data_IF_868151613313
#
_entry.id   IF_868151613313
#
_cell.length_a   1.000
_cell.length_b   1.000
_cell.length_c   1.000
_cell.angle_alpha   90.00
_cell.angle_beta   90.00
_cell.angle_gamma   90.00
#
_symmetry.space_group_name_H-M   'P 1'
#
loop_
_entity.id
_entity.type
_entity.pdbx_description
1 polymer ?
#
# COMPACT_ATOMS: atom_id res chain seq x y z
N UNK A 1 21.74 -1.60 -15.43
CA UNK A 1 21.13 -1.78 -16.92
C UNK A 1 19.95 -2.71 -15.68
N UNK A 2 18.59 -2.30 -15.97
CA UNK A 2 16.90 -2.92 -15.42
C UNK A 2 17.50 -4.10 -15.51
N UNK A 3 17.44 -5.24 -14.24
CA UNK A 3 17.31 -6.80 -14.86
C UNK A 3 16.05 -7.02 -14.86
N UNK A 4 15.48 -8.54 -15.28
CA UNK A 4 14.20 -8.96 -15.37
C UNK A 4 13.92 -9.62 -14.31
N UNK A 5 12.44 -9.83 -13.52
CA UNK A 5 12.23 -10.37 -12.50
C UNK A 5 12.40 -11.58 -12.30
N UNK A 6 12.73 -12.15 -10.92
CA UNK A 6 13.31 -13.29 -10.64
C UNK A 6 11.97 -14.29 -10.38
N UNK A 7 12.23 -15.56 -10.99
CA UNK A 7 11.24 -15.96 -10.99
C UNK A 7 11.26 -17.42 -10.04
N UNK A 8 11.80 -16.86 -9.42
CA UNK A 8 12.03 -18.60 -8.09
C UNK A 8 10.98 -18.40 -7.37
N UNK A 9 10.10 -17.40 -7.00
CA UNK A 9 9.16 -17.44 -5.94
C UNK A 9 7.82 -16.59 -7.02
N UNK A 10 7.73 -17.44 -8.10
CA UNK A 10 6.33 -16.88 -9.11
C UNK A 10 4.99 -17.43 -8.50
N UNK A 11 4.98 -18.59 -7.31
CA UNK A 11 4.14 -18.72 -7.21
C UNK A 11 3.17 -17.92 -5.96
N UNK A 12 4.03 -16.56 -5.51
CA UNK A 12 3.51 -15.30 -4.73
C UNK A 12 2.76 -14.57 -5.68
N UNK A 13 1.41 -14.00 -4.97
CA UNK A 13 0.88 -12.76 -5.52
C UNK A 13 1.08 -11.78 -5.15
N UNK A 14 1.07 -10.37 -5.69
CA UNK A 14 1.00 -9.17 -4.71
C UNK A 14 0.09 -8.96 -3.77
N UNK A 15 0.71 -8.28 -3.05
CA UNK A 15 -0.83 -7.75 -1.83
C UNK A 15 -1.31 -6.43 -2.91
N UNK A 16 -2.72 -5.99 -2.40
CA UNK A 16 -3.60 -5.17 -3.67
C UNK A 16 -4.32 -4.04 -2.38
N UNK A 17 -4.49 -4.61 -1.12
CA UNK A 17 -5.36 -3.25 0.05
C UNK A 17 -3.53 -2.97 0.06
N UNK A 18 -3.63 -1.43 0.69
CA UNK A 18 -2.68 -1.03 1.61
C UNK A 18 -1.69 -0.47 0.52
N UNK A 19 -2.22 -0.21 -0.97
CA UNK A 19 -0.83 -0.20 -2.04
C UNK A 19 0.00 0.83 -1.86
N UNK A 20 0.10 1.30 -1.16
CA UNK A 20 1.52 2.51 -0.92
C UNK A 20 2.08 1.91 0.14
N UNK A 21 2.01 1.16 0.84
CA UNK A 21 2.81 1.04 2.71
C UNK A 21 2.63 -0.61 2.56
N UNK A 22 2.06 -1.55 1.65
CA UNK A 22 2.04 -2.89 1.52
C UNK A 22 2.79 -3.54 0.43
N UNK A 23 4.63 -3.38 0.64
CA UNK A 23 5.60 -4.04 -0.49
C UNK A 23 5.56 -5.11 -0.30
N UNK A 24 5.89 -5.69 -1.40
CA UNK A 24 6.12 -7.27 -1.95
C UNK A 24 7.58 -7.03 -1.73
N UNK A 25 7.91 -8.51 -0.81
CA UNK A 25 9.43 -8.97 -0.78
C UNK A 25 9.82 -9.23 -1.89
N UNK A 26 9.86 -9.75 -3.02
CA UNK A 26 10.11 -10.06 -4.12
C UNK A 26 10.93 -9.07 -4.37
N UNK A 27 12.04 -9.54 -5.71
CA UNK A 27 12.96 -8.37 -6.15
C UNK A 27 12.49 -8.56 -7.85
N UNK A 28 11.78 -7.70 -7.86
CA UNK A 28 10.61 -7.69 -9.74
C UNK A 28 10.93 -6.68 -10.13
N UNK A 29 10.91 -6.31 -11.39
CA UNK A 29 11.10 -5.56 -12.52
C UNK A 29 9.44 -5.44 -12.99
N UNK A 30 8.56 -4.55 -12.14
CA UNK A 30 7.20 -4.68 -12.68
C UNK A 30 6.45 -2.79 -12.98
N UNK A 31 5.46 -2.87 -14.17
CA UNK A 31 4.40 -1.94 -13.74
C UNK A 31 3.19 -2.16 -13.46
N UNK A 32 2.29 -1.56 -12.19
CA UNK A 32 1.19 -2.03 -11.48
C UNK A 32 0.57 -1.04 -11.81
N UNK A 33 -0.77 -1.06 -12.33
CA UNK A 33 -1.64 -0.09 -12.60
C UNK A 33 -2.64 -0.05 -11.18
N UNK A 34 -2.98 0.87 -11.01
CA UNK A 34 -3.86 0.43 -9.30
C UNK A 34 -5.18 1.48 -9.94
N UNK A 35 -6.35 0.80 -9.34
CA UNK A 35 -7.76 2.03 -9.46
C UNK A 35 -8.35 0.99 -7.83
N UNK A 36 -8.55 2.26 -7.40
CA UNK A 36 -9.62 2.26 -6.10
C UNK A 36 -10.66 3.04 -6.42
N UNK A 37 -11.99 2.70 -5.34
CA UNK A 37 -13.02 3.49 -5.03
C UNK A 37 -12.90 3.55 -3.74
N UNK A 38 -12.35 4.61 -3.36
CA UNK A 38 -12.92 5.05 -1.49
C UNK A 38 -14.16 5.53 -1.05
N UNK A 39 -14.42 4.45 -0.27
CA UNK A 39 -16.11 5.34 -0.29
C UNK A 39 -15.80 6.14 1.73
N UNK A 40 -15.91 7.65 1.79
CA UNK A 40 -15.60 7.99 2.80
C UNK A 40 -17.45 7.74 3.90
N UNK A 41 -17.07 7.58 5.34
CA UNK A 41 -18.15 8.10 6.28
C UNK A 41 -18.74 9.03 6.50
N UNK A 42 -20.35 9.01 6.44
CA UNK A 42 -20.91 10.07 6.26
C UNK A 42 -20.92 10.91 7.32
N UNK A 43 -19.68 10.85 8.33
CA UNK A 43 -19.38 11.67 9.71
C UNK A 43 -18.27 12.57 9.12
N UNK A 44 -17.79 12.16 8.23
CA UNK A 44 -16.34 13.15 7.52
C UNK A 44 -17.15 14.02 6.15
N UNK A 45 -18.89 13.84 5.89
CA UNK A 45 -19.03 14.39 4.95
C UNK A 45 -19.51 13.15 3.79
N UNK A 46 -19.09 12.10 3.76
CA UNK A 46 -19.43 11.02 3.02
C UNK A 46 -18.52 11.28 1.29
N UNK A 47 -19.33 10.58 0.42
CA UNK A 47 -18.70 10.73 -0.97
C UNK A 47 -17.79 9.09 -1.15
N UNK A 48 -17.33 9.18 -2.56
CA UNK A 48 -16.51 8.55 -2.92
C UNK A 48 -15.11 9.03 -3.50
N UNK A 49 -13.66 8.35 -3.11
CA UNK A 49 -12.92 9.03 -4.17
C UNK A 49 -12.20 8.33 -4.83
N UNK A 50 -11.73 8.24 -6.32
CA UNK A 50 -11.48 7.71 -7.25
C UNK A 50 -10.38 7.69 -7.33
N UNK A 51 -8.66 6.99 -6.96
CA UNK A 51 -7.63 7.02 -7.62
C UNK A 51 -7.12 5.96 -8.80
N UNK A 52 -6.52 6.63 -9.52
CA UNK A 52 -6.06 6.24 -10.93
C UNK A 52 -4.39 6.14 -10.83
N UNK A 53 -3.93 4.98 -10.24
CA UNK A 53 -2.21 5.05 -9.98
C UNK A 53 -1.02 4.51 -11.17
N UNK A 54 0.15 4.65 -10.88
CA UNK A 54 1.14 3.56 -11.71
C UNK A 54 1.91 4.05 -11.11
N UNK A 55 2.08 2.70 -10.19
CA UNK A 55 3.44 2.17 -9.39
C UNK A 55 4.58 1.18 -10.30
N UNK A 56 5.70 1.93 -9.83
CA UNK A 56 6.79 1.14 -10.89
C UNK A 56 8.01 0.33 -9.90
N UNK A 57 8.04 -1.13 -10.33
CA UNK A 57 9.48 -1.28 -9.65
C UNK A 57 10.69 -1.65 -10.52
N UNK A 58 11.90 -1.52 -10.12
CA UNK A 58 12.88 -1.97 -11.11
C UNK A 58 13.86 -2.15 -10.30
N UNK A 59 13.97 -3.81 -11.03
CA UNK A 59 14.78 -4.24 -10.15
C UNK A 59 16.57 -3.96 -10.93
N UNK A 60 17.61 -3.44 -9.95
CA UNK A 60 18.89 -2.94 -10.18
C UNK A 60 20.27 -3.96 -10.35
N UNK A 61 20.11 -5.21 -9.43
CA UNK A 61 21.08 -6.07 -8.81
C UNK A 61 19.99 -7.29 -8.29
N UNK A 62 20.50 -8.43 -7.99
CA UNK A 62 20.32 -9.35 -7.40
C UNK A 62 19.50 -9.13 -5.99
N UNK A 63 19.86 -8.31 -4.98
CA UNK A 63 19.33 -7.85 -4.31
C UNK A 63 18.82 -6.23 -3.94
N UNK A 64 18.81 -5.65 -5.10
CA UNK A 64 18.24 -4.05 -4.87
C UNK A 64 17.35 -3.90 -5.97
N UNK A 65 16.37 -3.29 -5.76
CA UNK A 65 15.04 -2.72 -6.46
C UNK A 65 15.15 -1.28 -6.29
N UNK A 66 15.12 -0.67 -7.00
CA UNK A 66 14.08 0.81 -7.16
C UNK A 66 12.86 0.70 -7.40
N UNK A 67 11.99 1.77 -6.23
CA UNK A 67 10.45 0.89 -6.19
C UNK A 67 9.85 2.55 -6.17
N UNK A 68 8.51 2.72 -6.65
CA UNK A 68 8.26 3.94 -6.78
C UNK A 68 6.69 3.84 -6.70
N UNK A 69 6.12 4.40 -5.35
CA UNK A 69 4.46 3.33 -4.65
C UNK A 69 3.55 4.16 -4.26
N UNK A 70 4.12 5.66 -4.42
CA UNK A 70 2.71 6.88 -4.25
C UNK A 70 2.67 7.42 -5.96
N UNK A 71 1.75 8.09 -6.46
CA UNK A 71 1.36 8.47 -7.70
C UNK A 71 -0.08 8.61 -7.77
N UNK A 72 -0.66 9.18 -8.74
CA UNK A 72 -1.55 8.98 -9.92
C UNK A 72 -2.17 10.53 -9.28
N UNK A 73 -3.50 10.55 -9.94
CA UNK A 73 -5.12 11.33 -9.83
C UNK A 73 -5.98 10.96 -9.21
N UNK A 74 -6.56 11.57 -8.71
CA UNK A 74 -7.85 11.18 -7.98
C UNK A 74 -8.93 12.15 -8.55
N UNK A 75 -10.33 11.52 -8.67
CA UNK A 75 -11.49 12.23 -8.82
C UNK A 75 -12.12 11.50 -7.18
N UNK A 76 -13.21 12.87 -7.24
CA UNK A 76 -13.97 12.55 -5.80
C UNK A 76 -15.50 13.30 -5.73
N UNK A 77 -16.22 12.63 -5.32
CA UNK A 77 -17.80 13.19 -5.00
C UNK A 77 -17.36 13.74 -3.50
N UNK A 78 -16.57 13.63 -2.67
CA UNK A 78 -16.77 13.84 -1.57
C UNK A 78 -16.42 15.60 -1.39
N UNK A 79 -17.42 16.32 -0.56
CA UNK A 79 -16.84 17.87 -0.23
C UNK A 79 -15.81 17.70 0.55
N UNK A 80 -15.03 16.79 0.72
CA UNK A 80 -13.29 16.77 1.91
C UNK A 80 -12.31 17.06 1.18
N UNK A 81 -12.54 15.86 -0.44
CA UNK A 81 -11.40 16.22 -1.25
C UNK A 81 -11.56 16.17 -2.57
N UNK A 82 -11.10 17.02 -3.17
CA UNK A 82 -11.28 17.94 -4.21
C UNK A 82 -10.23 16.80 -5.54
N UNK A 83 -10.72 16.96 -6.75
CA UNK A 83 -10.16 16.77 -7.57
C UNK A 83 -8.33 16.96 -7.90
N UNK A 84 -7.45 16.14 -8.08
CA UNK A 84 -5.83 16.45 -7.76
C UNK A 84 -4.67 15.44 -8.20
N UNK A 85 -3.59 15.80 -8.36
CA UNK A 85 -2.66 14.80 -8.20
C UNK A 85 -2.75 14.02 -7.05
N UNK A 86 -2.23 13.11 -6.50
CA UNK A 86 -1.09 12.65 -5.84
C UNK A 86 0.03 13.02 -5.22
N UNK A 87 0.81 12.84 -3.81
CA UNK A 87 2.00 13.08 -3.90
C UNK A 87 3.10 12.28 -4.62
N UNK A 88 4.32 12.16 -4.84
CA UNK A 88 5.05 11.01 -5.16
C UNK A 88 6.09 10.46 -4.27
N UNK A 89 6.33 8.96 -4.37
CA UNK A 89 7.11 8.45 -3.30
C UNK A 89 7.47 7.85 -4.22
N UNK A 90 9.28 7.69 -4.04
CA UNK A 90 9.85 6.71 -4.42
C UNK A 90 11.24 6.08 -3.28
N UNK A 91 12.12 5.23 -3.78
CA UNK A 91 12.96 4.68 -2.58
C UNK A 91 13.34 3.53 -3.21
N UNK A 92 14.44 3.01 -2.20
CA UNK A 92 14.99 1.88 -2.50
C UNK A 92 14.52 0.12 -1.73
N UNK A 93 14.71 -0.59 -2.22
CA UNK A 93 13.90 -2.04 -1.09
C UNK A 93 15.44 -2.74 -1.36
N UNK A 94 16.06 -3.34 -0.23
CA UNK A 94 17.12 -4.15 -0.21
C UNK A 94 17.20 -6.10 -0.12
N UNK A 95 17.00 -6.60 -0.91
CA UNK A 95 17.08 -8.55 -0.65
C UNK A 95 17.53 -8.46 0.84
N UNK A 96 17.09 -9.04 1.82
CA UNK A 96 18.52 -9.57 3.19
C UNK A 96 18.06 -11.17 3.39
N UNK A 97 17.00 -11.75 2.55
CA UNK A 97 16.50 -13.31 2.98
C UNK A 97 16.51 -13.53 1.37
N UNK A 98 16.76 -15.08 1.00
CA UNK A 98 16.26 -15.45 -0.08
C UNK A 98 16.49 -16.40 -0.32
N UNK A 99 15.59 -17.62 -0.10
CA UNK A 99 15.54 -19.03 -0.24
C UNK A 99 14.43 -19.79 -0.57
N UNK A 100 15.46 -19.98 -1.76
CA UNK A 100 14.16 -20.66 -3.20
C UNK A 100 13.85 -22.00 -2.89
N UNK A 101 15.04 -22.90 -1.97
CA UNK A 101 14.10 -24.14 -1.65
C UNK A 101 13.03 -24.31 -0.40
N UNK A 102 13.13 -23.63 0.84
CA UNK A 102 12.04 -22.86 1.48
C UNK A 102 10.97 -21.89 1.34
N UNK A 103 10.85 -21.30 0.38
CA UNK A 103 10.19 -20.35 -0.54
C UNK A 103 9.84 -19.13 0.34
N UNK A 104 11.07 -18.96 0.84
CA UNK A 104 11.01 -17.60 2.00
C UNK A 104 11.89 -16.77 1.43
N UNK A 105 11.44 -15.11 1.78
CA UNK A 105 12.35 -13.83 1.28
C UNK A 105 11.74 -13.25 2.59
N UNK A 106 13.18 -12.12 3.17
CA UNK A 106 12.87 -10.70 3.74
C UNK A 106 13.56 -9.97 2.83
N UNK A 107 12.91 -8.60 2.76
CA UNK A 107 13.48 -7.57 2.34
C UNK A 107 13.20 -6.18 3.27
N UNK A 108 14.11 -5.85 3.32
CA UNK A 108 14.11 -3.59 4.36
C UNK A 108 13.87 -2.80 2.94
N UNK A 109 13.27 -1.44 3.05
CA UNK A 109 13.64 -0.56 2.35
C UNK A 109 13.19 -0.02 2.94
N UNK A 110 13.25 1.76 2.35
CA UNK A 110 12.62 2.67 2.30
C UNK A 110 11.77 3.34 1.16
N UNK A 111 10.97 4.32 1.35
CA UNK A 111 10.32 5.77 0.22
C UNK A 111 10.57 7.00 0.89
N UNK A 112 10.74 7.79 0.01
CA UNK A 112 10.26 9.13 0.69
C UNK A 112 9.79 10.01 -0.40
N UNK A 113 8.17 10.25 0.44
CA UNK A 113 7.11 11.43 -0.22
C UNK A 113 7.63 12.26 -0.72
N UNK A 114 7.30 13.15 -1.82
CA UNK A 114 8.21 14.66 -2.40
C UNK A 114 6.49 15.23 -2.35
N UNK A 115 6.03 16.14 -1.67
CA UNK A 115 4.71 16.92 -1.45
C UNK A 115 4.23 17.59 -3.14
N UNK A 116 4.20 16.89 -3.67
CA UNK A 116 3.97 17.51 -4.89
C UNK A 116 2.44 17.38 -5.66
N UNK A 117 2.14 16.82 -5.11
CA UNK A 117 0.12 16.79 -5.08
C UNK A 117 -0.59 17.89 -4.88
N UNK A 118 -1.85 17.88 -5.13
CA UNK A 118 -2.48 18.83 -4.76
C UNK A 118 -3.31 18.93 -3.53
N UNK A 119 -2.91 20.48 -2.88
CA UNK A 119 -3.63 20.63 -1.14
C UNK A 119 -4.91 20.37 -1.06
N UNK A 120 -5.57 20.52 -2.21
CA UNK A 120 -7.38 20.50 -2.29
C UNK A 120 -7.61 19.03 -2.32
N UNK A 121 -6.70 18.05 -2.30
CA UNK A 121 -6.85 16.64 -3.18
C UNK A 121 -6.21 16.14 -1.77
N UNK A 122 -6.07 17.12 -0.53
CA UNK A 122 -5.50 16.67 0.81
C UNK A 122 -4.13 15.71 0.45
N UNK A 123 -3.13 16.07 -0.54
CA UNK A 123 -1.80 16.07 -1.08
C UNK A 123 -1.17 17.00 -1.03
N UNK A 124 0.34 16.99 -1.11
CA UNK A 124 1.37 18.54 -1.24
C UNK A 124 1.35 19.31 0.44
N UNK A 125 0.89 18.01 1.09
CA UNK A 125 1.86 19.18 2.57
C UNK A 125 2.66 18.48 3.11
N UNK A 126 2.63 19.38 4.08
CA UNK A 126 4.53 18.99 4.75
C UNK A 126 5.68 19.33 3.87
N UNK A 127 6.67 18.81 4.45
CA UNK A 127 8.22 19.14 3.84
C UNK A 127 8.25 17.74 3.49
N UNK A 128 7.73 16.79 3.07
CA UNK A 128 8.11 15.47 2.44
C UNK A 128 7.77 14.17 3.73
N UNK A 129 7.68 12.95 3.71
CA UNK A 129 7.83 11.77 4.86
C UNK A 129 8.62 10.61 4.23
N UNK A 130 9.17 10.54 5.04
CA UNK A 130 9.83 9.23 4.82
C UNK A 130 9.57 7.66 5.41
N UNK A 131 9.39 6.94 4.97
CA UNK A 131 8.75 5.53 5.30
C UNK A 131 9.84 4.30 5.24
N UNK A 132 9.78 3.73 6.27
CA UNK A 132 11.08 2.74 6.71
C UNK A 132 10.45 1.57 6.87
N UNK A 133 10.61 0.49 6.13
CA UNK A 133 9.98 -1.09 6.16
C UNK A 133 10.49 -2.02 5.80
N UNK A 134 10.02 -3.33 6.98
CA UNK A 134 10.44 -4.39 6.43
C UNK A 134 9.26 -5.19 6.30
N UNK A 135 9.21 -6.55 4.85
CA UNK A 135 8.83 -6.81 4.69
C UNK A 135 8.91 -8.05 3.96
N UNK A 136 8.55 -9.62 4.29
CA UNK A 136 8.77 -10.97 4.12
C UNK A 136 7.59 -12.22 3.43
N UNK A 137 7.85 -13.11 2.88
CA UNK A 137 7.39 -13.74 3.13
C UNK A 137 7.38 -15.11 2.82
N UNK A 138 6.78 -16.24 3.01
CA UNK A 138 6.80 -17.03 3.07
C UNK A 138 5.45 -18.30 2.43
N UNK A 139 5.91 -19.34 1.61
CA UNK A 139 4.93 -20.27 1.46
C UNK A 139 4.89 -21.71 2.79
N UNK A 140 3.36 -21.66 2.52
CA UNK A 140 3.16 -23.19 3.79
C UNK A 140 2.69 -24.07 2.94
N UNK A 141 2.98 -25.23 2.99
CA UNK A 141 2.53 -26.44 2.04
C UNK A 141 2.51 -26.04 0.56
N UNK A 142 1.82 -26.50 -0.33
CA UNK A 142 2.34 -26.60 -1.55
C UNK A 142 1.99 -25.47 -2.35
N UNK A 143 0.51 -24.67 -1.37
CA UNK A 143 -0.56 -23.87 -2.14
C UNK A 143 -0.75 -22.37 -1.62
N UNK A 144 -0.18 -22.25 -0.51
CA UNK A 144 -0.71 -21.43 0.61
C UNK A 144 0.67 -20.57 0.74
N UNK A 145 0.37 -18.65 0.81
CA UNK A 145 1.26 -17.79 0.83
C UNK A 145 1.10 -17.29 2.07
N UNK A 146 1.97 -16.51 2.51
CA UNK A 146 1.91 -15.50 3.88
C UNK A 146 2.83 -14.58 2.91
N UNK A 147 2.58 -13.42 2.62
CA UNK A 147 3.30 -11.97 3.06
C UNK A 147 2.85 -10.89 3.85
N UNK A 148 4.09 -10.43 4.87
CA UNK A 148 3.64 -9.40 5.78
C UNK A 148 4.94 -8.28 5.96
N UNK A 149 4.46 -7.10 5.91
CA UNK A 149 5.14 -5.65 5.85
C UNK A 149 4.89 -4.80 6.93
N UNK A 150 5.35 -4.85 7.79
CA UNK A 150 5.72 -3.58 8.70
C UNK A 150 6.86 -2.65 8.87
N UNK A 151 6.30 -1.62 8.83
CA UNK A 151 6.69 -0.04 8.67
C UNK A 151 6.28 1.05 9.57
N UNK A 152 6.81 2.26 9.70
CA UNK A 152 6.73 3.43 10.32
C UNK A 152 6.86 4.74 9.21
N UNK A 153 6.40 5.13 8.75
CA UNK A 153 6.22 6.65 8.21
C UNK A 153 6.31 7.89 9.24
N UNK A 154 7.43 8.35 8.92
CA UNK A 154 8.13 9.64 9.58
C UNK A 154 7.57 10.79 8.71
N UNK A 155 6.96 12.07 9.12
CA UNK A 155 6.58 13.29 8.38
C UNK A 155 8.20 14.05 8.58
N UNK A 156 8.62 15.17 7.97
CA UNK A 156 9.63 16.00 8.23
C UNK A 156 9.15 17.12 8.67
N UNK A 157 7.66 17.06 8.55
CA UNK A 157 6.92 18.63 9.38
C UNK A 157 6.20 17.52 10.31
N UNK A 158 6.14 17.74 11.64
CA UNK A 158 5.43 17.29 12.71
C UNK A 158 3.95 17.96 12.37
N UNK A 159 4.20 19.14 12.16
CA UNK A 159 3.09 19.97 12.61
C UNK A 159 1.73 19.61 11.16
N UNK A 160 1.89 19.48 10.31
CA UNK A 160 0.93 19.03 9.26
C UNK A 160 0.96 17.81 9.24
N UNK A 161 1.45 16.89 9.72
CA UNK A 161 1.87 15.48 9.06
C UNK A 161 1.49 14.62 10.48
N UNK A 162 1.07 13.61 10.40
CA UNK A 162 0.66 12.48 11.84
C UNK A 162 2.01 11.27 11.27
N UNK A 163 2.70 10.87 12.43
CA UNK A 163 3.61 9.77 12.40
C UNK A 163 2.78 8.82 12.91
N UNK A 164 2.77 7.64 11.87
CA UNK A 164 2.38 6.48 11.44
C UNK A 164 2.82 5.08 11.81
N UNK A 165 2.91 4.40 12.29
CA UNK A 165 3.39 2.73 12.80
C UNK A 165 2.09 2.15 12.02
N UNK A 166 2.47 1.32 11.40
CA UNK A 166 1.91 -0.10 10.33
C UNK A 166 2.11 -1.28 10.46
N UNK A 167 1.17 -2.34 9.68
CA UNK A 167 1.53 -3.42 9.91
C UNK A 167 0.30 -4.26 8.86
N UNK A 168 0.77 -5.18 7.70
CA UNK A 168 0.15 -5.81 7.37
C UNK A 168 0.45 -7.01 6.81
N UNK A 169 -0.78 -7.76 6.70
CA UNK A 169 -1.03 -8.77 6.32
C UNK A 169 -1.67 -9.38 5.14
N UNK A 170 -0.94 -10.18 4.37
CA UNK A 170 -1.92 -10.92 3.33
C UNK A 170 -1.41 -12.96 3.20
N UNK A 171 -2.64 -12.91 3.34
CA UNK A 171 -2.82 -14.24 3.21
C UNK A 171 -3.21 -15.04 1.76
N UNK A 172 -2.92 -16.07 1.07
CA UNK A 172 -3.34 -16.30 -0.36
C UNK A 172 -3.29 -17.84 -0.44
N UNK A 173 -4.31 -18.15 -1.56
CA UNK A 173 -4.54 -19.66 -1.44
C UNK A 173 -4.44 -20.09 -2.97
N UNK A 174 -3.70 -20.53 -3.95
CA UNK A 174 -3.52 -21.02 -4.91
C UNK A 174 -4.95 -22.04 -5.25
N UNK A 175 -5.88 -21.71 -5.63
CA UNK A 175 -7.36 -22.57 -6.08
C UNK A 175 -7.10 -23.82 -7.52
N UNK A 176 -6.71 -23.21 -8.42
CA UNK A 176 -5.86 -23.28 -9.81
C UNK A 176 -4.99 -23.04 -10.10
N UNK A 177 -4.39 -23.41 -11.09
CA UNK A 177 -2.78 -22.78 -11.70
C UNK A 177 -2.86 -21.10 -11.83
N UNK A 178 -4.19 -20.73 -12.43
CA UNK A 178 -4.02 -19.12 -12.53
C UNK A 178 -5.23 -18.59 -11.58
N UNK A 179 -5.85 -18.69 -10.37
CA UNK A 179 -6.21 -18.45 -9.89
C UNK A 179 -6.36 -18.58 -7.94
N UNK A 180 -6.48 -17.20 -7.79
CA UNK A 180 -5.86 -16.88 -5.82
C UNK A 180 -6.90 -16.22 -5.21
N UNK A 181 -7.10 -17.24 -4.26
CA UNK A 181 -8.25 -16.27 -3.34
C UNK A 181 -7.25 -15.60 -2.09
N UNK A 182 -7.85 -14.41 -1.92
CA UNK A 182 -6.76 -13.49 -1.12
C UNK A 182 -7.68 -13.16 0.35
N UNK A 183 -7.14 -12.82 1.37
CA UNK A 183 -7.17 -12.04 2.38
C UNK A 183 -6.08 -11.26 2.95
N UNK A 184 -6.42 -10.04 3.27
CA UNK A 184 -5.73 -9.08 3.78
C UNK A 184 -5.71 -8.43 4.96
N UNK A 185 -4.79 -7.86 6.15
CA UNK A 185 -5.43 -7.24 6.89
C UNK A 185 -4.22 -6.33 7.48
N UNK A 186 -5.09 -4.80 7.56
CA UNK A 186 -4.00 -3.75 7.48
C UNK A 186 -4.44 -3.26 9.01
N UNK A 187 -3.20 -3.05 10.05
CA UNK A 187 -3.33 -2.50 11.02
C UNK A 187 -2.30 -0.92 10.96
N UNK A 188 -3.09 0.24 11.42
CA UNK A 188 -2.57 1.66 11.56
C UNK A 188 -2.68 1.99 12.85
N UNK A 189 -1.61 2.78 12.87
CA UNK A 189 -1.21 3.05 14.75
C UNK A 189 -0.75 4.47 14.11
N UNK A 190 -1.50 5.34 15.07
CA UNK A 190 -0.58 6.61 14.88
C UNK A 190 -0.38 6.89 16.20
N UNK A 191 1.25 7.26 16.21
CA UNK A 191 2.00 7.75 17.01
C UNK A 191 2.70 8.78 17.72
N UNK A 192 1.99 10.06 16.66
CA UNK A 192 2.34 11.25 16.72
C UNK A 192 1.08 12.14 15.82
N UNK A 193 0.43 12.95 16.40
CA UNK A 193 -0.55 13.88 15.43
C UNK A 193 0.33 15.54 15.67
N UNK A 194 -0.38 15.72 13.83
CA UNK A 194 -0.41 16.69 13.66
C UNK A 194 -1.00 18.08 14.50
N UNK A 195 -1.03 19.07 14.47
CA UNK A 195 -1.95 20.67 14.66
C UNK A 195 -2.82 20.77 13.92
N UNK A 196 -3.06 20.01 12.54
CA UNK A 196 -4.35 20.64 11.72
C UNK A 196 -5.48 19.54 11.30
N UNK A 197 -5.71 19.60 9.92
CA UNK A 197 -6.45 18.15 9.61
C UNK A 197 -8.29 18.57 10.05
N UNK A 198 -8.56 17.18 10.23
CA UNK A 198 -9.90 16.99 10.74
C UNK A 198 -9.74 16.40 12.39
N UNK A 199 -9.74 17.07 12.71
CA UNK A 199 -9.47 16.70 14.06
C UNK A 199 -10.43 14.88 14.66
N UNK A 200 -9.20 13.97 15.23
CA UNK A 200 -9.97 13.06 15.50
C UNK A 200 -9.56 12.01 13.90
N UNK A 201 -9.21 12.65 12.97
CA UNK A 201 -9.33 11.83 11.85
C UNK A 201 -8.11 12.00 10.96
N UNK A 202 -7.84 10.60 10.64
CA UNK A 202 -6.90 10.26 9.47
C UNK A 202 -6.84 9.68 7.99
N UNK A 203 -5.75 9.71 7.13
CA UNK A 203 -6.20 9.06 6.03
C UNK A 203 -5.72 7.89 5.61
N UNK A 204 -5.03 6.96 6.45
CA UNK A 204 -4.37 5.60 6.25
C UNK A 204 -4.02 5.74 5.46
N UNK A 205 -3.21 4.63 4.57
CA UNK A 205 -2.49 4.80 3.22
C UNK A 205 -2.37 6.12 2.61
N UNK A 206 -3.19 6.34 1.90
CA UNK A 206 -3.97 7.53 1.21
C UNK A 206 -3.42 8.58 1.57
N UNK A 207 -3.85 9.34 2.44
CA UNK A 207 -3.79 10.37 3.22
C UNK A 207 -2.45 11.25 4.14
N UNK A 208 -2.02 12.19 4.38
CA UNK A 208 -1.90 12.24 5.52
C UNK A 208 -2.38 13.42 6.27
N UNK A 209 -3.17 13.33 6.90
CA UNK A 209 -4.29 14.59 7.55
C UNK A 209 -3.45 15.32 8.19
N UNK A 210 -2.25 14.92 9.09
CA UNK A 210 -1.94 15.62 10.20
C UNK A 210 -3.00 16.25 11.01
N UNK A 211 -4.00 14.98 11.41
CA UNK A 211 -4.88 15.54 12.08
C UNK A 211 -4.89 15.48 13.58
N UNK A 212 -5.39 16.90 14.74
CA UNK A 212 -4.91 16.80 15.60
C UNK A 212 -5.63 15.66 16.56
N UNK A 213 -5.80 15.00 17.55
CA UNK A 213 -5.88 13.88 18.93
C UNK A 213 -6.24 12.74 17.77
N UNK A 214 -4.90 12.87 17.45
CA UNK A 214 -5.08 11.32 16.55
C UNK A 214 -4.11 10.26 17.42
N UNK A 215 -2.97 11.08 18.20
CA UNK A 215 -2.06 10.32 18.33
C UNK A 215 -2.90 9.13 19.55
N UNK A 216 -1.94 7.82 19.88
CA UNK A 216 -2.73 6.92 20.48
C UNK A 216 -3.84 5.85 19.75
N UNK A 217 -4.49 6.78 18.62
CA UNK A 217 -5.83 5.76 17.60
C UNK A 217 -4.94 4.56 17.07
N UNK A 218 -6.00 3.40 16.94
CA UNK A 218 -5.87 1.82 15.86
C UNK A 218 -7.10 1.98 14.84
N UNK A 219 -6.44 2.09 13.68
CA UNK A 219 -7.59 1.03 13.10
C UNK A 219 -6.81 -0.04 12.01
N UNK A 220 -7.73 -0.89 12.33
CA UNK A 220 -7.46 -2.64 12.12
C UNK A 220 -8.60 -2.25 10.52
N UNK A 221 -8.32 -2.89 9.51
CA UNK A 221 -9.05 -3.10 8.13
C UNK A 221 -8.88 -4.64 7.95
N UNK A 222 -9.54 -5.41 6.89
CA UNK A 222 -9.47 -6.36 6.24
C UNK A 222 -10.53 -6.39 4.63
N UNK A 223 -9.16 -6.58 4.18
CA UNK A 223 -9.42 -7.12 2.32
C UNK A 223 -9.62 -8.52 2.40
N UNK A 224 -11.03 -8.74 0.97
CA UNK A 224 -10.95 -10.03 0.44
C UNK A 224 -10.74 -9.82 -0.64
N UNK A 225 -10.78 -10.86 -1.63
CA UNK A 225 -10.26 -11.16 -3.02
C UNK A 225 -10.52 -11.97 -3.60
N UNK A 226 -9.78 -11.72 -4.90
CA UNK A 226 -9.03 -12.63 -5.73
C UNK A 226 -8.39 -11.93 -7.03
N UNK A 227 -7.34 -13.04 -7.09
CA UNK A 227 -6.21 -12.88 -8.18
C UNK A 227 -6.26 -13.42 -9.39
N UNK A 228 -6.52 -13.16 -10.34
CA UNK A 228 -5.90 -14.05 -11.71
C UNK A 228 -4.69 -14.19 -11.95
N UNK A 229 -3.85 -14.81 -12.29
CA UNK A 229 -2.13 -14.96 -12.98
C UNK A 229 -2.48 -15.35 -14.51
N UNK A 230 -2.57 -15.04 -15.58
CA UNK A 230 -2.70 -15.88 -16.59
C UNK A 230 -2.05 -16.61 -17.51
N UNK A 231 -0.43 -15.71 -16.12
CA UNK A 231 1.14 -16.74 -16.67
C UNK A 231 2.00 -15.39 -15.66
N UNK A 232 3.06 -15.82 -15.91
CA UNK A 232 4.04 -15.42 -14.95
C UNK A 232 4.62 -13.59 -14.74
N UNK A 233 3.98 -13.26 -16.55
CA UNK A 233 4.36 -12.04 -16.56
C UNK A 233 3.35 -10.88 -16.16
N UNK A 234 2.17 -11.93 -15.93
CA UNK A 234 0.54 -10.83 -15.48
C UNK A 234 -0.05 -10.96 -13.97
N UNK A 235 -0.64 -9.78 -13.42
CA UNK A 235 -1.79 -10.52 -12.12
C UNK A 235 -2.42 -9.41 -12.18
N UNK A 236 -3.80 -10.10 -12.29
CA UNK A 236 -5.07 -8.92 -12.00
C UNK A 236 -5.92 -9.33 -10.82
N UNK A 237 -6.24 -8.28 -10.34
CA UNK A 237 -6.89 -8.99 -8.96
C UNK A 237 -7.63 -7.63 -8.76
N UNK A 238 -8.95 -7.96 -8.01
CA UNK A 238 -9.82 -7.07 -7.18
C UNK A 238 -10.24 -7.29 -5.89
N UNK A 239 -10.16 -6.88 -4.45
CA UNK A 239 -10.62 -6.91 -3.39
C UNK A 239 -11.41 -5.84 -3.05
N UNK A 240 -12.21 -6.37 -2.09
CA UNK A 240 -13.00 -5.16 -1.08
C UNK A 240 -12.73 -5.21 0.13
N UNK A 241 -12.51 -4.13 0.44
CA UNK A 241 -11.88 -3.73 1.50
C UNK A 241 -12.61 -3.03 3.13
N UNK A 242 -12.12 -3.16 3.98
CA UNK A 242 -13.81 -2.51 5.34
C UNK A 242 -12.85 -2.72 6.44
N UNK A 243 -13.30 -1.66 7.16
CA UNK A 243 -12.76 -1.59 8.56
C UNK A 243 -13.09 -2.78 9.79
N UNK A 244 -12.60 -3.38 10.13
CA UNK A 244 -12.92 -4.53 11.57
C UNK A 244 -12.89 -3.50 12.72
N UNK A 245 -12.28 -2.06 13.08
CA UNK A 245 -12.99 -1.46 14.31
C UNK A 245 -14.17 -0.95 13.87
N UNK A 246 -14.74 0.24 15.47
CA UNK A 246 -15.48 1.01 15.33
C UNK A 246 -15.13 1.97 14.57
N UNK A 247 -13.76 2.59 14.59
CA UNK A 247 -13.05 3.69 14.09
C UNK A 247 -12.96 3.45 12.91
N UNK A 248 -13.31 4.17 11.97
CA UNK A 248 -13.45 4.09 10.44
C UNK A 248 -12.27 5.45 9.99
N UNK A 249 -12.63 6.23 10.51
CA UNK A 249 -11.76 7.76 10.11
C UNK A 249 -12.14 8.12 8.81
N UNK A 250 -11.50 8.26 7.71
CA UNK A 250 -12.14 7.88 6.31
C UNK A 250 -12.53 7.08 5.48
N UNK A 251 -12.37 5.93 6.06
CA UNK A 251 -12.75 4.45 5.28
C UNK A 251 -14.24 4.33 5.93
N UNK A 252 -14.69 3.82 5.10
CA UNK A 252 -16.13 3.25 5.09
C UNK A 252 -15.80 2.07 4.62
N UNK A 253 -15.37 1.79 3.11
CA UNK A 253 -15.01 0.73 2.21
C UNK A 253 -14.19 1.13 1.37
N UNK A 254 -13.74 0.17 0.46
CA UNK A 254 -13.04 0.40 -0.42
C UNK A 254 -12.91 -0.64 -1.52
N UNK A 255 -12.80 -0.59 -2.36
CA UNK A 255 -12.99 -1.56 -3.82
C UNK A 255 -11.26 -1.21 -4.09
N UNK A 256 -10.71 -2.75 -3.85
CA UNK A 256 -9.43 -2.12 -5.06
C UNK A 256 -9.35 -2.97 -6.26
N UNK A 257 -8.29 -2.56 -7.23
CA UNK A 257 -8.22 -3.56 -8.59
C UNK A 257 -7.05 -2.97 -8.76
N UNK A 258 -6.12 -3.76 -9.52
CA UNK A 258 -4.54 -3.93 -9.28
C UNK A 258 -4.89 -5.06 -11.13
N UNK A 259 -3.80 -3.98 -12.22
CA UNK A 259 -3.34 -4.73 -13.27
C UNK A 259 -1.86 -4.76 -13.24
N UNK A 260 -1.06 -5.97 -12.96
CA UNK A 260 0.34 -6.34 -13.07
C UNK A 260 1.13 -6.48 -14.05
N UNK A 261 2.25 -5.92 -15.03
CA UNK A 261 3.06 -6.04 -15.97
C UNK A 261 4.44 -6.49 -15.56
N UNK A 262 4.70 -7.75 -15.46
CA UNK A 262 6.23 -7.94 -14.94
C UNK A 262 6.72 -8.70 -16.68
N UNK A 263 8.59 -7.82 -15.96
CA UNK A 263 9.49 -8.07 -16.94
C UNK A 263 10.35 -9.68 -16.42
#
# INVERSE_FOLDING_TARGET
>A
CIQPSEGCFDGFISPISNPVFFEDPRNVTEARFIFLNHTLPAGVGGGDVQLYALQLRARLSENVSLIATKDGYATSSSPLVDDGWADVSAGLKFGLLRDPQRQSLLSAGFTFEVPTGSERTLQGNGDGELNLFLTGGKRFGDRNYWISTGGWRQPMNHDDESTVGYWSNHFSRQLTQRFYALTEFNWYHWMGAGTGGVPGVEGLDLFNLGSSGVAGNDIVTQAAGIKFKPNRHQEIGAAYEFPLTDRRDILENRLNFNWIFRY
#
